data_IF_604665626662
#
_entry.id   IF_604665626662
#
_cell.length_a   1.000
_cell.length_b   1.000
_cell.length_c   1.000
_cell.angle_alpha   90.00
_cell.angle_beta   90.00
_cell.angle_gamma   90.00
#
_symmetry.space_group_name_H-M   'P 1'
#
loop_
_entity.id
_entity.type
_entity.pdbx_description
1 polymer ?
#
# COMPACT_ATOMS: atom_id res chain seq x y z
N UNK A 1 -21.68 17.37 -4.84
CA UNK A 1 -20.90 17.35 -4.03
C UNK A 1 -21.10 16.91 -2.41
N UNK A 2 -22.39 15.80 -2.22
CA UNK A 2 -22.46 15.11 -0.81
C UNK A 2 -23.20 13.98 -1.11
N UNK A 3 -23.15 13.46 -1.85
CA UNK A 3 -23.63 11.88 -2.89
C UNK A 3 -23.18 10.80 -2.99
N UNK A 4 -22.16 10.32 -2.26
CA UNK A 4 -21.34 9.47 -3.17
C UNK A 4 -20.24 8.69 -1.50
N UNK A 5 -20.52 9.23 -0.24
CA UNK A 5 -20.36 7.96 0.72
C UNK A 5 -21.27 6.78 0.33
N UNK A 6 -21.30 5.84 -0.71
CA UNK A 6 -22.05 5.03 -1.14
C UNK A 6 -22.36 3.76 -0.41
N UNK A 7 -22.71 3.12 0.68
CA UNK A 7 -22.94 2.06 1.09
C UNK A 7 -22.33 1.31 0.46
N UNK A 8 -21.40 0.95 0.04
CA UNK A 8 -20.18 -0.05 -0.11
C UNK A 8 -20.42 -1.26 0.89
N UNK A 9 -20.96 -2.24 0.09
CA UNK A 9 -21.43 -3.67 1.08
C UNK A 9 -20.25 -4.41 1.32
N UNK A 10 -20.82 -4.94 2.84
CA UNK A 10 -19.15 -5.27 3.32
C UNK A 10 -18.26 -6.25 2.82
N UNK A 11 -19.31 -7.22 1.45
CA UNK A 11 -18.63 -8.20 0.73
C UNK A 11 -17.66 -7.36 -0.25
N UNK A 12 -17.96 -6.46 -0.86
CA UNK A 12 -17.74 -5.84 -2.07
C UNK A 12 -16.05 -4.80 -1.58
N UNK A 13 -16.36 -4.31 -0.15
CA UNK A 13 -15.19 -3.79 0.87
C UNK A 13 -14.37 -4.94 0.49
N UNK A 14 -14.45 -5.93 1.68
CA UNK A 14 -13.54 -6.73 1.65
C UNK A 14 -12.86 -7.63 0.22
N UNK A 15 -13.69 -7.35 -0.99
CA UNK A 15 -13.13 -8.13 -1.88
C UNK A 15 -11.94 -6.97 -2.61
N UNK A 16 -12.48 -5.70 -2.51
CA UNK A 16 -11.92 -4.73 -2.88
C UNK A 16 -10.34 -4.48 -2.27
N UNK A 17 -10.16 -4.61 -0.90
CA UNK A 17 -9.40 -4.58 -0.04
C UNK A 17 -8.23 -5.91 -0.21
N UNK A 18 -8.98 -6.99 -0.41
CA UNK A 18 -8.18 -8.82 -0.21
C UNK A 18 -7.25 -8.36 -2.14
N UNK A 19 -7.98 -7.79 -2.75
CA UNK A 19 -7.86 -7.49 -4.29
C UNK A 19 -5.88 -6.49 -4.15
N UNK A 20 -6.46 -5.34 -3.18
CA UNK A 20 -5.04 -4.69 -3.28
C UNK A 20 -4.37 -4.74 -1.89
N UNK A 21 -4.26 -5.98 -1.58
CA UNK A 21 -3.41 -6.76 -0.25
C UNK A 21 -3.02 -7.59 -0.94
N UNK A 22 -2.46 -8.19 -2.55
CA UNK A 22 -1.69 -9.32 -2.70
C UNK A 22 -0.74 -8.66 -3.34
N UNK A 23 0.46 -9.54 -3.39
CA UNK A 23 1.55 -9.11 -3.35
C UNK A 23 1.76 -9.09 -5.00
N UNK A 24 2.13 -8.10 -5.66
CA UNK A 24 2.11 -7.33 -7.61
C UNK A 24 3.38 -7.33 -7.92
N UNK A 25 3.87 -7.15 -9.07
CA UNK A 25 5.20 -6.75 -9.88
C UNK A 25 5.02 -5.38 -9.45
N UNK A 26 4.00 -4.68 -10.22
CA UNK A 26 3.56 -2.88 -10.06
C UNK A 26 4.10 -2.80 -8.48
N UNK A 27 3.41 -3.33 -7.53
CA UNK A 27 3.56 -2.62 -6.11
C UNK A 27 5.11 -2.94 -5.90
N UNK A 28 5.94 -4.04 -6.58
CA UNK A 28 7.19 -4.05 -6.22
C UNK A 28 8.41 -3.10 -7.38
N UNK A 29 7.89 -2.46 -8.29
CA UNK A 29 8.66 -1.87 -9.29
C UNK A 29 8.33 -0.61 -8.93
N UNK A 30 7.13 0.02 -8.30
CA UNK A 30 6.41 0.96 -7.76
C UNK A 30 7.73 1.40 -6.70
N UNK A 31 7.78 0.61 -5.55
CA UNK A 31 8.59 0.67 -4.27
C UNK A 31 9.86 0.75 -4.47
N UNK A 32 10.81 -0.12 -6.05
CA UNK A 32 12.04 -0.25 -6.27
C UNK A 32 12.32 1.71 -6.89
N UNK A 33 11.48 1.80 -7.81
CA UNK A 33 11.82 3.20 -8.34
C UNK A 33 11.30 4.57 -7.38
N UNK A 34 10.50 4.37 -6.78
CA UNK A 34 10.10 5.42 -4.89
C UNK A 34 11.52 5.07 -4.02
N UNK A 35 12.48 4.37 -3.95
CA UNK A 35 14.02 4.19 -3.63
C UNK A 35 14.60 5.12 -3.85
N UNK A 36 14.80 4.61 -5.29
CA UNK A 36 16.06 5.42 -6.36
C UNK A 36 15.09 6.86 -6.28
N UNK A 37 14.22 7.40 -6.70
CA UNK A 37 13.70 8.93 -6.30
C UNK A 37 14.07 9.37 -4.77
N UNK A 38 13.66 8.83 -3.64
CA UNK A 38 13.86 8.80 -2.32
C UNK A 38 15.62 9.33 -2.14
N UNK A 39 16.33 8.53 -3.21
CA UNK A 39 17.96 8.61 -2.66
C UNK A 39 18.49 9.31 -3.27
N UNK A 40 17.93 10.42 -4.82
CA UNK A 40 18.34 11.30 -4.84
C UNK A 40 17.86 12.53 -4.65
N UNK A 41 16.46 12.49 -3.81
CA UNK A 41 15.90 13.62 -3.25
C UNK A 41 16.82 14.04 -2.01
N UNK A 42 17.38 12.65 -1.18
CA UNK A 42 18.03 12.88 -0.19
C UNK A 42 19.19 13.57 -0.57
N UNK A 43 20.02 13.17 -1.79
CA UNK A 43 21.42 13.44 -2.19
C UNK A 43 21.45 15.05 -2.45
N UNK A 44 20.00 15.52 -3.00
CA UNK A 44 20.06 16.63 -3.32
C UNK A 44 18.96 18.12 -2.73
N UNK A 45 19.01 17.24 -1.11
CA UNK A 45 18.58 17.79 0.20
C UNK A 45 17.18 18.72 0.14
N UNK A 46 16.50 17.83 -0.94
CA UNK A 46 15.02 18.36 -1.49
C UNK A 46 14.14 17.45 -0.63
N UNK A 47 13.43 17.57 0.08
CA UNK A 47 12.20 17.81 0.70
C UNK A 47 10.97 17.56 0.02
N UNK A 48 10.81 18.66 -1.34
CA UNK A 48 10.01 17.98 -2.20
C UNK A 48 10.13 16.82 -2.87
N UNK A 49 11.17 16.02 -3.35
CA UNK A 49 11.50 15.11 -3.89
C UNK A 49 11.10 14.05 -3.26
N UNK A 50 11.52 13.99 -2.10
CA UNK A 50 11.30 12.86 -1.00
C UNK A 50 9.99 12.79 -0.72
N UNK A 51 9.19 13.67 -0.64
CA UNK A 51 7.69 13.86 -0.04
C UNK A 51 7.15 13.06 -1.73
N UNK A 52 7.03 13.45 -2.68
CA UNK A 52 6.82 13.36 -3.90
C UNK A 52 7.13 11.65 -4.28
N UNK A 53 8.00 11.22 -3.52
CA UNK A 53 8.60 9.78 -3.92
C UNK A 53 7.64 9.03 -3.16
N UNK A 54 7.15 9.65 -1.64
CA UNK A 54 6.14 8.95 -0.87
C UNK A 54 4.52 8.77 -1.68
N UNK A 55 4.13 9.43 -2.66
CA UNK A 55 2.84 9.56 -3.30
C UNK A 55 3.37 8.58 -4.47
N UNK A 56 4.06 7.92 -4.57
CA UNK A 56 4.87 6.84 -5.81
C UNK A 56 4.63 5.69 -4.99
N UNK A 57 4.85 5.60 -3.91
CA UNK A 57 4.81 4.05 -3.27
C UNK A 57 3.45 3.69 -2.81
N UNK A 58 3.01 2.85 -3.14
CA UNK A 58 1.35 2.15 -3.06
C UNK A 58 1.50 1.58 -1.64
N UNK A 59 1.51 2.19 -0.71
CA UNK A 59 1.75 1.29 0.72
C UNK A 59 0.19 0.71 1.20
N UNK A 60 -0.31 2.48 0.81
CA UNK A 60 -2.08 2.17 1.57
C UNK A 60 -2.60 1.06 1.47
N UNK A 61 -2.58 -0.15 0.11
CA UNK A 61 -3.12 -1.19 -0.31
C UNK A 61 -3.01 -2.17 0.81
N UNK A 62 -1.60 -2.40 1.10
CA UNK A 62 -1.40 -3.52 2.27
C UNK A 62 -2.06 -3.21 3.42
N UNK A 63 -1.64 -2.14 3.58
CA UNK A 63 -2.14 -1.37 5.40
C UNK A 63 -3.75 -1.06 5.72
N UNK A 64 -4.65 -0.99 4.81
CA UNK A 64 -5.61 -1.18 4.67
C UNK A 64 -6.11 -2.56 5.49
N UNK A 65 -5.47 -3.58 4.40
CA UNK A 65 -5.86 -5.11 4.02
C UNK A 65 -5.85 -5.36 5.50
N UNK A 66 -4.03 -5.12 6.37
CA UNK A 66 -3.70 -5.41 7.61
C UNK A 66 -4.74 -4.69 8.61
N UNK A 67 -5.33 -3.08 8.50
CA UNK A 67 -6.34 -2.72 9.10
C UNK A 67 -7.56 -3.62 9.43
N UNK A 68 -7.83 -3.96 7.97
CA UNK A 68 -9.37 -4.61 8.34
C UNK A 68 -9.33 -6.43 8.22
N UNK A 69 -8.40 -6.95 7.92
CA UNK A 69 -8.04 -8.21 8.52
C UNK A 69 -7.94 -8.08 10.24
N UNK A 70 -7.12 -7.46 10.63
CA UNK A 70 -7.04 -7.30 12.11
C UNK A 70 -8.49 -6.87 12.58
N UNK A 71 -9.41 -5.74 12.09
CA UNK A 71 -11.02 -5.53 12.45
C UNK A 71 -11.69 -6.85 12.37
N UNK A 72 -11.76 -7.65 11.38
CA UNK A 72 -12.42 -8.81 11.19
C UNK A 72 -12.09 -10.00 11.81
N UNK A 73 -10.77 -10.00 12.66
CA UNK A 73 -10.29 -11.60 12.79
C UNK A 73 -9.56 -12.22 11.39
N UNK A 74 -9.36 -11.83 10.18
CA UNK A 74 -9.23 -12.87 9.39
C UNK A 74 -7.74 -12.97 9.08
N UNK A 75 -7.21 -14.07 9.98
CA UNK A 75 -5.89 -14.48 9.82
C UNK A 75 -5.25 -14.67 8.31
N UNK A 76 -6.16 -15.00 7.31
CA UNK A 76 -5.47 -14.97 5.73
C UNK A 76 -5.39 -14.04 5.45
N UNK A 77 -6.38 -13.45 5.61
CA UNK A 77 -5.78 -11.66 4.88
C UNK A 77 -5.14 -11.02 5.22
N UNK A 78 -4.55 -11.07 6.86
CA UNK A 78 -3.99 -11.01 7.85
C UNK A 78 -2.51 -11.11 7.31
N UNK A 79 -2.20 -12.57 6.70
CA UNK A 79 -0.67 -12.71 6.70
C UNK A 79 -0.53 -12.36 4.83
N UNK A 80 -1.71 -12.76 4.27
CA UNK A 80 -0.98 -11.98 3.12
C UNK A 80 -0.98 -10.85 2.83
N UNK A 81 -1.43 -9.63 3.57
CA UNK A 81 -1.03 -8.42 3.79
C UNK A 81 0.28 -8.31 4.19
N UNK A 82 0.93 -8.80 5.63
CA UNK A 82 1.98 -8.81 6.17
C UNK A 82 3.46 -9.44 5.05
N UNK A 83 2.89 -10.35 4.27
CA UNK A 83 3.99 -11.04 3.41
C UNK A 83 4.12 -9.93 2.35
N UNK A 84 2.92 -9.26 1.87
CA UNK A 84 2.87 -7.95 0.90
C UNK A 84 3.73 -6.97 1.60
N UNK A 85 3.30 -6.45 2.36
CA UNK A 85 4.88 -5.59 2.99
C UNK A 85 6.09 -6.07 3.52
N UNK A 86 5.92 -6.77 3.98
CA UNK A 86 7.72 -7.77 4.11
C UNK A 86 8.33 -7.55 3.01
N UNK A 87 7.76 -8.02 1.71
CA UNK A 87 8.30 -8.32 0.70
C UNK A 87 8.48 -6.64 0.21
N UNK A 88 7.91 -5.92 0.32
CA UNK A 88 8.28 -4.44 0.46
C UNK A 88 9.57 -4.23 0.94
N UNK A 89 9.83 -4.14 1.64
CA UNK A 89 10.53 -4.15 3.23
C UNK A 89 12.00 -4.67 2.34
N UNK A 90 11.83 -5.95 2.03
CA UNK A 90 12.94 -6.61 1.42
C UNK A 90 13.43 -5.77 -0.06
N UNK A 91 12.45 -5.32 -0.55
CA UNK A 91 12.87 -4.33 -2.00
C UNK A 91 13.65 -3.18 -1.92
N UNK A 92 13.24 -2.41 -0.64
CA UNK A 92 12.95 -1.00 -0.30
C UNK A 92 14.53 -0.84 0.15
#
# INVERSE_FOLDING_TARGET
VVQLFTAISREELYNRVEKNARLDRTYLLLVALSTVVVAIGLVEDNVAVVIGAMVIAPLLGPNIALALSAALGDKTLMGQALRTNLSGMTVA
#
